data_IF_231472124985
#
_entry.id   IF_231472124985
#
_cell.length_a   1.000
_cell.length_b   1.000
_cell.length_c   1.000
_cell.angle_alpha   90.00
_cell.angle_beta   90.00
_cell.angle_gamma   90.00
#
_symmetry.space_group_name_H-M   'P 1'
#
loop_
_entity.id
_entity.type
_entity.pdbx_description
1 polymer ?
#
# COMPACT_ATOMS: atom_id res chain seq x y z
N UNK A 1 -3.18 11.52 2.33
CA UNK A 1 -1.62 11.03 2.87
C UNK A 1 -2.32 10.55 4.06
N UNK A 2 -1.58 9.40 4.63
CA UNK A 2 -2.56 8.85 6.41
C UNK A 2 -1.65 9.76 7.12
N UNK A 3 -2.68 10.19 7.84
CA UNK A 3 -1.93 10.48 9.16
C UNK A 3 -1.01 9.61 10.32
N UNK A 4 0.24 10.52 10.84
CA UNK A 4 0.54 9.82 11.74
C UNK A 4 0.11 8.79 13.14
N UNK A 5 -0.90 9.60 13.53
CA UNK A 5 -2.04 8.91 14.64
C UNK A 5 -2.18 7.42 14.44
N UNK A 6 -2.67 7.22 13.04
CA UNK A 6 -3.06 5.89 12.31
C UNK A 6 -1.67 5.02 12.31
N UNK A 7 -0.64 5.27 11.89
CA UNK A 7 0.14 4.16 12.02
C UNK A 7 0.51 3.58 13.25
N UNK A 8 0.51 2.37 13.26
CA UNK A 8 0.94 1.75 14.63
C UNK A 8 2.31 0.66 14.26
N UNK A 9 3.09 0.36 14.64
CA UNK A 9 4.20 -0.36 14.77
C UNK A 9 3.65 -2.08 13.93
N UNK A 10 4.22 -2.81 13.24
CA UNK A 10 3.91 -3.96 12.61
C UNK A 10 3.80 -4.77 13.70
N UNK A 11 4.39 -4.66 14.86
CA UNK A 11 3.78 -6.26 15.75
C UNK A 11 2.71 -5.90 16.82
N UNK A 12 2.36 -5.03 16.88
CA UNK A 12 1.11 -4.38 17.57
C UNK A 12 -0.20 -5.43 16.41
N UNK A 13 0.04 -5.80 15.63
CA UNK A 13 -0.83 -7.28 15.03
C UNK A 13 -0.29 -8.55 14.60
N UNK A 14 -0.97 -9.19 14.37
CA UNK A 14 -0.62 -10.88 14.37
C UNK A 14 -0.91 -11.17 13.10
N UNK A 15 -2.12 -11.11 12.66
CA UNK A 15 -2.14 -11.72 10.99
C UNK A 15 -2.62 -10.23 9.93
N UNK A 16 -2.57 -10.57 9.00
CA UNK A 16 -3.38 -9.22 7.84
C UNK A 16 -3.92 -10.10 6.17
N UNK A 17 -5.07 -9.99 5.71
CA UNK A 17 -4.88 -9.79 4.63
C UNK A 17 -5.90 -8.88 4.03
N UNK A 18 -5.78 -8.38 2.86
CA UNK A 18 -6.71 -7.61 1.77
C UNK A 18 -7.95 -8.30 2.01
N UNK A 19 -8.90 -7.67 2.50
CA UNK A 19 -10.03 -8.40 2.44
C UNK A 19 -11.44 -7.11 1.00
N UNK A 20 -10.40 -6.90 0.08
CA UNK A 20 -10.86 -5.89 -0.82
C UNK A 20 -11.93 -5.02 -0.39
N UNK A 21 -12.64 -4.69 0.58
CA UNK A 21 -13.65 -3.85 0.92
C UNK A 21 -13.89 -2.07 0.23
N UNK A 22 -12.35 -2.04 -0.04
CA UNK A 22 -12.15 -0.36 -0.91
C UNK A 22 -11.76 0.63 -0.05
N UNK A 23 -11.65 0.72 1.39
CA UNK A 23 -11.68 1.49 2.16
C UNK A 23 -10.20 2.40 1.41
N UNK A 24 -9.06 1.77 1.18
CA UNK A 24 -8.39 2.90 1.02
C UNK A 24 -8.43 3.43 -0.62
N UNK A 25 -9.17 2.54 -1.21
CA UNK A 25 -9.76 3.31 -2.49
C UNK A 25 -10.45 4.61 -2.77
N UNK A 26 -11.20 4.57 -1.33
CA UNK A 26 -11.89 6.05 -0.74
C UNK A 26 -11.36 7.09 0.14
N UNK A 27 -10.36 6.30 1.05
CA UNK A 27 -9.66 7.35 1.85
C UNK A 27 -8.24 8.08 1.47
N UNK A 28 -7.44 7.26 0.36
CA UNK A 28 -6.23 7.72 0.21
C UNK A 28 -6.33 8.19 -1.69
N UNK A 29 -5.06 9.10 -1.89
CA UNK A 29 -5.12 9.11 -3.28
C UNK A 29 -3.74 8.74 -3.28
N UNK A 30 -3.54 7.71 -4.74
CA UNK A 30 -2.81 6.18 -4.91
C UNK A 30 -1.83 7.64 -5.94
N UNK A 31 -0.29 7.43 -5.73
CA UNK A 31 0.81 8.28 -5.70
C UNK A 31 1.37 7.06 -6.67
N UNK A 32 1.84 7.11 -7.95
CA UNK A 32 2.08 6.36 -8.80
C UNK A 32 3.76 6.49 -9.09
N UNK A 33 4.72 6.20 -9.39
CA UNK A 33 5.69 5.92 -10.36
C UNK A 33 6.06 6.21 -11.92
N UNK A 34 7.00 6.90 -12.48
CA UNK A 34 6.86 7.23 -13.57
C UNK A 34 6.38 5.87 -14.06
N UNK A 35 7.05 4.52 -14.25
CA UNK A 35 7.25 3.20 -15.06
C UNK A 35 5.40 2.82 -14.59
N UNK A 36 4.63 3.39 -13.80
CA UNK A 36 3.57 2.89 -13.23
C UNK A 36 2.30 3.78 -13.88
N UNK A 37 2.73 5.15 -13.91
CA UNK A 37 2.14 6.04 -15.05
C UNK A 37 2.31 5.52 -16.30
N UNK A 38 3.48 5.28 -17.11
CA UNK A 38 3.76 4.68 -18.30
C UNK A 38 2.65 3.28 -18.87
N UNK A 39 2.88 2.13 -17.65
CA UNK A 39 1.92 1.12 -17.80
C UNK A 39 1.01 1.48 -17.89
N UNK A 40 0.24 2.46 -16.94
CA UNK A 40 -1.57 2.37 -17.20
C UNK A 40 -2.10 3.67 -17.95
N UNK A 41 -1.18 4.09 -18.54
CA UNK A 41 -1.52 4.46 -19.84
C UNK A 41 -2.80 4.26 -21.15
N UNK A 42 -2.28 2.52 -21.24
CA UNK A 42 -3.57 1.99 -21.62
C UNK A 42 -4.79 2.50 -21.33
N UNK A 43 -5.55 2.60 -19.80
CA UNK A 43 -6.17 2.72 -19.64
C UNK A 43 -7.21 4.25 -20.10
N UNK A 44 -6.57 5.21 -20.64
CA UNK A 44 -6.90 6.75 -20.75
C UNK A 44 -6.66 7.13 -20.16
N UNK A 45 -7.76 8.11 -19.82
CA UNK A 45 -7.42 9.53 -18.84
C UNK A 45 -7.78 9.00 -17.46
N UNK A 46 -7.09 8.15 -16.75
CA UNK A 46 -7.26 7.99 -15.28
C UNK A 46 -5.97 8.59 -14.45
N UNK A 47 -5.50 9.72 -14.69
CA UNK A 47 -4.70 9.85 -13.86
C UNK A 47 -4.81 11.63 -13.26
N UNK A 48 -4.37 12.17 -12.44
CA UNK A 48 -4.34 13.50 -11.82
C UNK A 48 -2.87 14.39 -11.54
N UNK A 49 -2.49 15.38 -12.28
CA UNK A 49 -1.36 15.78 -11.68
C UNK A 49 -1.40 16.90 -10.59
N UNK A 50 -0.69 16.63 -9.26
CA UNK A 50 -1.06 17.17 -8.12
C UNK A 50 0.87 17.68 -8.06
N UNK A 51 0.91 18.58 -7.03
CA UNK A 51 2.40 18.85 -6.75
C UNK A 51 3.38 18.71 -6.89
N UNK A 52 3.14 17.24 -5.97
CA UNK A 52 3.93 16.28 -5.56
C UNK A 52 4.33 14.82 -6.83
N UNK A 53 3.18 15.16 -7.83
CA UNK A 53 3.56 14.19 -8.54
C UNK A 53 2.36 13.65 -9.01
N UNK A 54 2.19 12.46 -10.38
CA UNK A 54 0.78 11.90 -10.67
C UNK A 54 0.24 10.72 -9.88
N UNK A 55 -0.87 10.60 -9.92
CA UNK A 55 -1.78 10.44 -8.79
C UNK A 55 -3.23 9.14 -9.87
N UNK A 56 -3.72 8.45 -9.20
CA UNK A 56 -4.54 7.95 -9.83
C UNK A 56 -5.94 9.09 -9.66
N UNK A 57 -6.73 9.22 -10.58
CA UNK A 57 -7.76 9.94 -10.72
C UNK A 57 -8.70 9.60 -9.37
N UNK A 58 -9.39 9.92 -8.45
CA UNK A 58 -10.55 9.49 -7.59
C UNK A 58 -11.45 10.43 -7.69
N UNK A 59 -12.88 10.65 -7.42
CA UNK A 59 -13.75 10.93 -7.12
C UNK A 59 -14.39 10.94 -5.56
N UNK A 60 -15.41 10.25 -5.91
CA UNK A 60 -15.73 9.28 -4.27
C UNK A 60 -14.87 8.21 -4.13
N UNK A 61 -14.42 7.28 -5.38
CA UNK A 61 -13.67 5.99 -4.64
C UNK A 61 -12.33 6.18 -6.16
N UNK A 62 -11.19 5.86 -5.92
CA UNK A 62 -10.36 5.09 -7.20
C UNK A 62 -11.15 5.02 -8.39
N UNK A 63 -10.70 5.64 -9.39
CA UNK A 63 -11.75 5.82 -11.06
C UNK A 63 -11.41 4.30 -11.07
N UNK A 64 -10.51 3.12 -10.63
CA UNK A 64 -10.19 2.11 -10.93
C UNK A 64 -11.39 0.68 -10.09
N UNK A 65 -12.51 1.27 -9.26
CA UNK A 65 -12.91 0.98 -8.16
C UNK A 65 -14.81 0.52 -9.07
N UNK A 66 -14.27 -0.16 -9.29
CA UNK A 66 -15.78 -0.88 -10.45
C UNK A 66 -16.55 -2.13 -9.83
N UNK A 67 -17.72 -2.02 -9.86
CA UNK A 67 -18.98 -3.03 -9.13
C UNK A 67 -18.22 -3.53 -7.79
N UNK A 68 -17.88 -3.36 -6.86
CA UNK A 68 -17.41 -3.59 -5.46
C UNK A 68 -16.02 -4.04 -5.22
N UNK A 69 -15.38 -3.86 -6.54
CA UNK A 69 -13.98 -4.48 -6.76
C UNK A 69 -12.74 -3.73 -7.55
N UNK A 70 -11.30 -3.82 -7.39
CA UNK A 70 -10.55 -3.23 -8.79
C UNK A 70 -10.14 -3.82 -9.66
N UNK A 71 -10.94 -3.06 -10.24
CA UNK A 71 -10.34 -3.42 -12.18
C UNK A 71 -9.30 -3.99 -13.20
N UNK A 72 -8.36 -3.30 -12.33
CA UNK A 72 -6.28 -3.55 -12.15
C UNK A 72 -5.68 -4.34 -10.61
N UNK A 73 -6.70 -4.83 -10.39
CA UNK A 73 -5.99 -5.84 -9.27
C UNK A 73 -4.34 -6.31 -9.47
N UNK A 74 -4.72 -7.04 -10.13
CA UNK A 74 -3.26 -8.42 -10.55
C UNK A 74 -2.38 -6.80 -10.85
N UNK A 75 -2.13 -5.98 -11.64
CA UNK A 75 -1.46 -4.76 -11.72
C UNK A 75 -1.37 -3.35 -10.89
N UNK A 76 -1.96 -3.60 -9.78
CA UNK A 76 -2.59 -2.64 -9.34
C UNK A 76 -1.11 -1.45 -8.97
N UNK A 77 -0.90 -0.55 -8.63
CA UNK A 77 -0.15 0.19 -8.08
C UNK A 77 1.02 -0.08 -6.89
N UNK A 78 2.12 -0.56 -6.82
CA UNK A 78 3.05 -0.50 -5.65
C UNK A 78 2.89 -0.48 -4.02
N UNK A 79 1.72 1.23 -4.58
CA UNK A 79 1.38 2.23 -3.23
C UNK A 79 0.07 1.20 -2.54
N UNK A 80 -0.80 0.53 -3.63
CA UNK A 80 -1.48 -0.61 -3.52
C UNK A 80 -1.41 -1.66 -2.88
N UNK A 81 -0.37 -2.27 -3.90
CA UNK A 81 0.31 -3.63 -3.11
C UNK A 81 0.35 -3.62 -1.74
N UNK A 82 0.80 -2.27 -1.80
CA UNK A 82 2.03 -2.42 0.05
C UNK A 82 0.87 -2.21 0.79
N UNK A 83 -0.30 -1.49 1.02
CA UNK A 83 -1.49 -1.25 1.76
C UNK A 83 -2.29 -2.15 2.61
N UNK A 84 -1.72 -2.10 3.69
CA UNK A 84 -1.63 -1.21 4.62
C UNK A 84 -0.35 -0.72 5.59
N UNK A 85 0.99 -1.09 4.81
CA UNK A 85 2.27 -1.48 5.29
C UNK A 85 2.75 -0.32 4.65
N UNK A 86 3.58 0.30 5.56
CA UNK A 86 4.34 1.19 5.29
C UNK A 86 5.97 1.68 5.75
N UNK A 87 6.83 1.24 5.12
CA UNK A 87 7.82 1.19 5.22
C UNK A 87 9.18 2.49 5.33
N UNK A 88 10.02 2.69 6.55
CA UNK A 88 10.66 3.73 6.37
C UNK A 88 12.04 3.35 6.69
N UNK A 89 13.22 3.86 6.92
CA UNK A 89 14.70 3.73 7.16
C UNK A 89 14.65 3.78 8.51
N UNK A 90 13.90 4.82 9.14
CA UNK A 90 14.20 5.01 10.83
C UNK A 90 12.76 5.50 11.54
N UNK A 91 12.83 4.72 12.39
CA UNK A 91 11.39 4.94 13.18
C UNK A 91 11.93 4.02 14.84
N UNK A 92 10.68 3.80 15.70
CA UNK A 92 10.89 3.28 16.92
C UNK A 92 11.29 1.94 16.50
N UNK A 93 11.40 1.20 17.93
CA UNK A 93 12.20 -0.27 18.53
C UNK A 93 10.97 -1.04 18.06
N UNK A 94 9.34 -0.76 18.09
CA UNK A 94 8.65 -1.82 18.09
C UNK A 94 8.21 -1.89 16.50
N UNK A 95 8.41 -1.30 15.69
CA UNK A 95 8.22 -1.22 14.49
C UNK A 95 9.73 -1.99 13.71
N UNK A 96 10.65 -1.92 14.50
CA UNK A 96 11.91 -2.55 13.55
C UNK A 96 11.74 -3.84 13.20
N UNK A 97 11.96 -4.12 11.89
CA UNK A 97 12.13 -5.33 11.13
C UNK A 97 13.08 -5.69 10.34
N UNK A 98 13.68 -6.65 10.62
CA UNK A 98 15.01 -7.27 9.85
C UNK A 98 14.89 -8.02 8.87
N UNK A 99 15.25 -7.97 7.44
CA UNK A 99 15.05 -8.86 6.45
C UNK A 99 16.73 -8.90 5.62
N UNK A 100 16.82 -10.13 5.46
CA UNK A 100 17.62 -9.97 4.48
C UNK A 100 19.46 -9.11 4.83
N UNK A 101 19.21 -9.15 6.09
CA UNK A 101 20.90 -8.25 6.38
C UNK A 101 20.03 -6.63 6.42
N UNK A 102 19.29 -5.99 6.10
CA UNK A 102 18.57 -4.64 6.16
C UNK A 102 17.53 -4.70 7.22
N UNK A 103 17.72 -3.27 7.95
CA UNK A 103 16.68 -2.84 8.90
C UNK A 103 15.98 -2.13 7.98
N UNK A 104 15.04 -2.35 8.37
CA UNK A 104 12.92 -1.32 8.29
C UNK A 104 12.67 -0.96 9.20
N UNK A 105 11.72 -0.07 9.15
CA UNK A 105 10.40 -0.04 10.29
C UNK A 105 9.30 0.44 9.81
N UNK A 106 8.96 -0.74 9.71
CA UNK A 106 7.06 -1.20 9.37
C UNK A 106 6.13 -0.62 10.06
N UNK A 107 5.41 0.62 9.45
CA UNK A 107 4.27 0.70 9.90
C UNK A 107 3.23 0.27 9.40
N UNK A 108 1.60 0.28 10.20
CA UNK A 108 0.48 -0.28 9.64
C UNK A 108 -0.71 0.61 9.72
N UNK A 109 -1.37 0.95 9.29
CA UNK A 109 -2.97 1.92 9.22
C UNK A 109 -3.68 1.29 9.84
N UNK A 110 -3.87 1.22 10.68
CA UNK A 110 -5.31 0.57 12.25
C UNK A 110 -6.02 0.30 11.52
N UNK A 111 -6.58 1.07 10.22
CA UNK A 111 -8.04 1.34 9.90
C UNK A 111 -8.26 0.45 8.87
N UNK A 112 -7.32 -0.07 8.58
CA UNK A 112 -7.52 -1.22 7.76
C UNK A 112 -8.21 -2.69 8.17
N UNK A 113 -9.80 -2.79 7.37
CA UNK A 113 -10.68 -3.61 8.18
C UNK A 113 -9.84 -5.18 7.41
N UNK A 114 -8.65 -5.20 6.95
CA UNK A 114 -7.92 -6.82 6.94
C UNK A 114 -7.07 -7.04 8.17
N UNK A 115 -6.66 -6.27 9.12
CA UNK A 115 -5.51 -6.60 10.64
C UNK A 115 -6.67 -7.67 11.43
N UNK A 116 -6.09 -9.09 11.36
CA UNK A 116 -6.53 -9.83 12.31
C UNK A 116 -6.92 -10.80 11.39
N UNK A 117 -6.66 -11.05 9.98
CA UNK A 117 -7.26 -11.75 8.83
C UNK A 117 -6.40 -12.69 8.27
N UNK A 118 -6.66 -13.83 7.23
CA UNK A 118 -5.68 -14.17 6.59
C UNK A 118 -4.20 -14.80 7.58
N UNK A 119 -2.99 -14.72 7.36
CA UNK A 119 -1.87 -15.13 7.18
C UNK A 119 -0.69 -13.96 8.31
N UNK A 120 -0.10 -14.80 9.10
CA UNK A 120 0.82 -13.87 9.55
C UNK A 120 1.72 -12.61 9.22
N UNK A 121 1.54 -11.78 9.97
CA UNK A 121 2.13 -10.08 9.48
C UNK A 121 3.30 -10.09 8.89
N UNK A 122 4.27 -10.73 9.30
CA UNK A 122 5.67 -11.11 9.35
C UNK A 122 5.55 -11.57 7.93
N UNK A 123 5.01 -12.83 7.44
CA UNK A 123 5.18 -13.44 5.99
C UNK A 123 4.28 -12.30 5.13
N UNK A 124 3.34 -11.57 5.53
CA UNK A 124 2.62 -10.68 4.26
C UNK A 124 4.36 -9.77 4.35
N UNK A 125 4.80 -9.04 5.52
CA UNK A 125 5.78 -7.89 5.48
C UNK A 125 6.65 -8.53 4.82
N UNK A 126 7.30 -10.06 5.07
CA UNK A 126 8.84 -10.25 3.89
C UNK A 126 8.15 -10.15 2.45
N UNK A 127 7.25 -10.75 2.16
CA UNK A 127 6.35 -10.99 0.83
C UNK A 127 6.37 -9.63 0.04
N UNK A 128 6.25 -8.66 0.71
CA UNK A 128 6.27 -7.54 0.08
C UNK A 128 7.66 -6.66 0.19
N UNK A 129 8.44 -7.41 0.65
CA UNK A 129 9.90 -7.02 0.82
C UNK A 129 10.90 -7.46 -0.21
N UNK A 130 10.35 -8.72 -0.32
CA UNK A 130 10.97 -9.42 -1.63
C UNK A 130 10.75 -9.05 -2.77
N UNK A 131 9.09 -8.39 -2.89
CA UNK A 131 8.97 -7.91 -4.08
C UNK A 131 9.80 -6.66 -4.58
N UNK A 132 9.63 -5.69 -3.63
CA UNK A 132 10.20 -3.92 -3.42
C UNK A 132 11.76 -4.68 -3.62
N UNK A 133 12.25 -5.65 -2.89
CA UNK A 133 13.58 -5.44 -2.89
C UNK A 133 14.58 -6.39 -4.32
N UNK A 134 13.90 -7.18 -5.27
CA UNK A 134 14.14 -7.78 -6.64
C UNK A 134 14.42 -6.64 -7.35
N UNK A 135 13.89 -5.36 -7.17
CA UNK A 135 14.00 -4.57 -8.50
C UNK A 135 14.95 -3.50 -7.92
N UNK A 136 15.76 -4.25 -7.81
CA UNK A 136 17.67 -3.31 -7.60
C UNK A 136 18.44 -4.11 -7.78
#
# INVERSE_FOLDING_TARGET
>A
MIPRENLIPWREIEKWMCVHCGYCCKEYDVPLSFEEEERLRIFGDVFVKGKLGVYLKKNETCVFRKNGRCAIYEIRPKACEKYPFFFREEGEREAEFEFQGKRFFVYVDKNCGGIGKGEEVERVIEKILRRILLVV
#
